data_IF_733661762098
#
_entry.id   IF_733661762098
#
_cell.length_a   1.000
_cell.length_b   1.000
_cell.length_c   1.000
_cell.angle_alpha   90.00
_cell.angle_beta   90.00
_cell.angle_gamma   90.00
#
_symmetry.space_group_name_H-M   'P 1'
#
loop_
_entity.id
_entity.type
_entity.pdbx_description
1 polymer ?
#
# COMPACT_ATOMS: atom_id res chain seq x y z
N UNK A 1 -7.68 -21.48 -22.81
CA UNK A 1 -6.76 -20.46 -21.91
C UNK A 1 -7.17 -19.79 -20.67
N UNK A 2 -6.86 -20.58 -19.82
CA UNK A 2 -6.93 -19.66 -18.48
C UNK A 2 -6.72 -18.57 -18.14
N UNK A 3 -7.17 -17.29 -18.21
CA UNK A 3 -6.77 -15.91 -17.78
C UNK A 3 -6.24 -15.76 -16.10
N UNK A 4 -5.27 -16.46 -15.95
CA UNK A 4 -4.31 -15.51 -14.49
C UNK A 4 -4.29 -14.30 -14.50
N UNK A 5 -5.43 -13.83 -13.03
CA UNK A 5 -5.92 -12.21 -13.36
C UNK A 5 -4.20 -12.28 -12.20
N UNK A 6 -3.65 -11.29 -12.29
CA UNK A 6 -2.72 -10.79 -11.50
C UNK A 6 -3.40 -9.30 -10.33
N UNK A 7 -3.32 -9.19 -9.33
CA UNK A 7 -3.46 -8.45 -8.15
C UNK A 7 -2.14 -7.62 -7.60
N UNK A 8 -2.34 -6.34 -8.06
CA UNK A 8 -1.50 -5.53 -7.92
C UNK A 8 -1.43 -4.51 -6.36
N UNK A 9 -1.52 -5.42 -5.40
CA UNK A 9 -1.88 -4.38 -3.84
C UNK A 9 -0.82 -3.37 -3.64
N UNK A 10 -1.17 -2.43 -3.27
CA UNK A 10 -0.46 -1.35 -3.03
C UNK A 10 -0.87 -0.73 -1.95
N UNK A 11 0.34 -1.27 -0.81
CA UNK A 11 0.11 -0.54 0.62
C UNK A 11 0.94 0.67 1.01
N UNK A 12 -0.16 1.84 1.18
CA UNK A 12 0.21 2.95 1.50
C UNK A 12 0.03 3.25 3.40
N UNK A 13 1.18 3.75 3.89
CA UNK A 13 1.17 4.41 4.71
C UNK A 13 0.27 5.63 5.57
N UNK A 14 -0.66 5.36 6.51
CA UNK A 14 -1.41 6.44 6.47
C UNK A 14 -2.14 5.96 7.93
N UNK A 15 -2.27 7.73 9.22
CA UNK A 15 -2.77 7.36 10.40
C UNK A 15 -3.25 9.04 10.21
N UNK A 16 -4.53 9.21 11.21
CA UNK A 16 -4.84 9.99 11.88
C UNK A 16 -4.62 10.01 12.91
N UNK A 17 -3.52 11.37 13.25
CA UNK A 17 -3.06 11.55 14.78
C UNK A 17 -1.57 11.30 14.95
N UNK A 18 -0.80 11.06 13.56
CA UNK A 18 0.80 10.97 14.55
C UNK A 18 1.75 12.29 13.67
N UNK A 19 2.24 13.38 14.54
CA UNK A 19 3.59 14.11 14.65
C UNK A 19 4.59 13.27 15.28
N UNK A 20 4.81 11.94 15.08
CA UNK A 20 5.86 11.26 15.90
C UNK A 20 6.30 10.13 15.58
N UNK A 21 5.97 9.14 14.51
CA UNK A 21 6.11 8.06 14.51
C UNK A 21 7.30 7.70 13.29
N UNK A 22 8.44 7.74 14.36
CA UNK A 22 9.99 7.27 13.61
C UNK A 22 10.29 6.34 12.73
N UNK A 23 9.42 5.18 12.82
CA UNK A 23 9.49 3.90 12.43
C UNK A 23 8.89 3.14 11.81
N UNK A 24 8.19 3.02 10.24
CA UNK A 24 7.47 2.50 10.03
C UNK A 24 8.13 0.41 9.39
N UNK A 25 6.85 0.15 9.71
CA UNK A 25 6.81 -1.37 9.93
C UNK A 25 6.95 -1.97 8.15
N UNK A 26 8.21 -2.43 7.88
CA UNK A 26 8.67 -2.68 6.86
C UNK A 26 7.96 -4.28 6.74
N UNK A 27 6.71 -4.62 5.76
CA UNK A 27 6.32 -5.80 5.24
C UNK A 27 7.45 -6.20 4.38
N UNK A 28 8.24 -6.73 4.63
CA UNK A 28 9.00 -7.57 3.35
C UNK A 28 8.69 -8.61 2.22
N UNK A 29 8.68 -7.61 1.27
CA UNK A 29 7.65 -8.39 -0.01
C UNK A 29 9.13 -8.67 -0.62
N UNK A 30 9.97 -10.36 -0.54
CA UNK A 30 10.72 -10.70 -1.17
C UNK A 30 10.49 -10.99 -2.91
N UNK A 31 10.93 -10.72 -3.54
CA UNK A 31 11.46 -11.04 -5.16
C UNK A 31 12.25 -10.97 -5.75
N UNK A 32 12.63 -11.89 -5.95
CA UNK A 32 14.06 -11.94 -7.12
C UNK A 32 13.30 -12.59 -8.37
N UNK A 33 13.28 -12.20 -9.50
CA UNK A 33 12.94 -12.95 -10.76
C UNK A 33 13.15 -11.89 -11.73
N UNK A 34 12.94 -12.65 -13.35
CA UNK A 34 13.14 -11.86 -14.55
C UNK A 34 12.15 -11.04 -14.64
N UNK A 35 12.28 -10.18 -15.84
CA UNK A 35 11.14 -9.14 -16.40
C UNK A 35 10.13 -10.32 -16.74
N UNK A 36 9.20 -9.89 -16.45
CA UNK A 36 8.14 -10.00 -17.04
C UNK A 36 7.13 -9.17 -17.41
N UNK A 37 6.72 -9.10 -18.69
CA UNK A 37 5.20 -7.76 -19.53
C UNK A 37 4.20 -8.31 -19.15
N UNK A 38 3.19 -7.45 -18.27
CA UNK A 38 1.58 -7.49 -18.19
C UNK A 38 0.88 -6.04 -19.06
N UNK A 39 0.21 -6.61 -19.79
CA UNK A 39 -0.67 -5.68 -20.22
C UNK A 39 -2.15 -4.83 -19.25
N UNK A 40 -2.62 -4.32 -19.54
CA UNK A 40 -3.30 -3.57 -18.74
C UNK A 40 -4.86 -4.46 -18.21
N UNK A 41 -5.09 -5.37 -19.13
CA UNK A 41 -6.29 -6.66 -19.12
C UNK A 41 -5.75 -7.64 -18.19
N UNK A 42 -4.18 -7.88 -17.86
CA UNK A 42 -3.93 -9.13 -17.32
C UNK A 42 -3.33 -8.67 -15.75
N UNK A 43 -4.46 -7.25 -15.87
CA UNK A 43 -3.87 -7.16 -13.92
C UNK A 43 -4.75 -6.13 -13.60
N UNK A 44 -5.32 -5.75 -12.28
CA UNK A 44 -6.32 -5.40 -11.50
C UNK A 44 -5.34 -4.51 -10.29
N UNK A 45 -5.28 -3.16 -9.91
CA UNK A 45 -5.05 -2.24 -8.95
C UNK A 45 -5.39 -2.32 -8.12
N UNK A 46 -4.72 -2.40 -6.80
CA UNK A 46 -5.55 -2.19 -5.82
C UNK A 46 -4.91 -1.48 -4.90
N UNK A 47 -5.49 -0.82 -3.96
CA UNK A 47 -5.08 0.04 -2.89
C UNK A 47 -5.87 -0.12 -1.46
N UNK A 48 -5.02 0.24 -0.60
CA UNK A 48 -5.48 0.77 1.07
C UNK A 48 -4.26 0.95 2.01
N UNK A 49 -4.86 1.85 2.69
CA UNK A 49 -4.23 2.43 4.12
C UNK A 49 -3.36 1.13 5.10
N UNK A 50 -2.79 0.61 5.51
CA UNK A 50 -2.08 0.58 6.77
C UNK A 50 -2.54 1.54 8.10
N UNK A 51 -3.58 1.46 8.74
CA UNK A 51 -4.12 2.41 9.42
C UNK A 51 -3.74 2.03 11.05
N UNK A 52 -2.67 3.04 11.27
CA UNK A 52 -2.47 2.94 12.75
C UNK A 52 -3.67 3.89 13.77
N UNK A 53 -4.02 3.41 14.91
CA UNK A 53 -3.71 3.48 15.53
C UNK A 53 -3.48 3.80 17.03
N UNK A 54 -3.32 5.04 18.05
CA UNK A 54 -2.56 5.01 19.28
C UNK A 54 -3.69 4.68 20.44
N UNK A 55 -3.46 3.43 21.15
CA UNK A 55 -4.14 3.12 22.59
C UNK A 55 -3.74 3.57 23.48
N UNK A 56 -4.01 4.82 23.67
CA UNK A 56 -3.62 5.72 24.53
C UNK A 56 -3.77 5.62 26.33
N UNK A 57 -4.32 4.43 26.36
CA UNK A 57 -4.35 3.40 28.00
C UNK A 57 -3.53 2.66 28.05
N UNK A 58 -2.62 2.06 27.12
CA UNK A 58 -1.89 1.03 27.20
C UNK A 58 -0.44 1.68 26.60
N UNK A 59 -0.30 2.98 25.94
CA UNK A 59 0.63 3.50 25.64
C UNK A 59 1.45 2.55 24.39
N UNK A 60 0.47 2.31 23.70
CA UNK A 60 0.64 1.05 22.24
C UNK A 60 -0.25 1.07 21.26
N UNK A 61 0.50 1.19 20.18
CA UNK A 61 0.25 1.31 18.79
C UNK A 61 -0.37 0.23 17.94
N UNK A 62 -1.47 0.33 17.14
CA UNK A 62 -2.77 -1.21 16.76
C UNK A 62 -2.49 -0.81 15.53
N UNK A 63 -2.83 -1.81 14.70
CA UNK A 63 -2.84 -1.60 13.03
C UNK A 63 -4.47 -2.23 13.39
N UNK A 64 -5.13 -1.65 12.06
CA UNK A 64 -6.24 -1.58 11.54
C UNK A 64 -6.23 -3.33 10.81
N UNK A 65 -6.98 -4.61 11.02
CA UNK A 65 -6.56 -5.50 10.65
C UNK A 65 -7.97 -6.24 9.93
N UNK A 66 -8.56 -6.68 8.62
CA UNK A 66 -9.86 -6.95 8.46
C UNK A 66 -9.94 -8.51 8.48
N UNK A 67 -10.63 -9.21 9.05
CA UNK A 67 -11.12 -10.43 8.58
C UNK A 67 -11.95 -10.79 7.33
N UNK A 68 -11.44 -11.51 6.64
CA UNK A 68 -11.96 -11.32 4.88
C UNK A 68 -12.56 -13.26 5.20
N UNK A 69 -14.03 -13.45 5.68
CA UNK A 69 -14.32 -14.44 6.01
C UNK A 69 -14.69 -15.51 5.02
N UNK A 70 -14.83 -14.92 3.01
CA UNK A 70 -14.53 -16.01 2.28
C UNK A 70 -13.53 -16.64 2.01
N UNK A 71 -12.14 -16.11 2.35
CA UNK A 71 -10.50 -16.81 2.37
C UNK A 71 -10.57 -17.01 4.16
N UNK A 72 -11.36 -16.70 4.90
CA UNK A 72 -10.44 -17.16 6.62
C UNK A 72 -9.32 -16.17 6.19
N UNK A 73 -8.89 -15.12 5.72
CA UNK A 73 -7.62 -14.72 5.98
C UNK A 73 -7.57 -13.38 6.90
N UNK A 74 -6.93 -13.03 7.10
CA UNK A 74 -6.27 -11.79 7.34
C UNK A 74 -5.72 -10.76 6.47
N UNK A 75 -6.58 -9.74 5.97
CA UNK A 75 -6.27 -8.51 5.02
C UNK A 75 -6.21 -7.13 5.55
N UNK A 76 -5.59 -6.31 5.03
CA UNK A 76 -5.19 -5.03 5.27
C UNK A 76 -7.16 -4.43 4.49
N UNK A 77 -6.96 -3.17 4.70
CA UNK A 77 -8.11 -2.81 4.34
C UNK A 77 -7.47 -2.40 2.32
N UNK A 78 -8.42 -2.45 1.58
CA UNK A 78 -8.06 -2.42 0.28
C UNK A 78 -8.65 -2.83 -0.64
N UNK A 79 -8.79 -1.82 -1.98
CA UNK A 79 -10.07 -2.72 -3.06
C UNK A 79 -9.27 -1.70 -4.69
N UNK A 80 -10.90 -1.98 -5.39
CA UNK A 80 -9.78 -1.54 -6.62
C UNK A 80 -10.01 -0.10 -7.16
N UNK A 81 -8.97 0.17 -7.95
CA UNK A 81 -8.49 1.31 -8.31
C UNK A 81 -9.62 2.30 -9.54
N UNK A 82 -10.56 3.00 -9.35
CA UNK A 82 -11.42 3.40 -9.93
C UNK A 82 -10.82 3.65 -11.59
N UNK A 83 -11.26 4.10 -12.80
CA UNK A 83 -10.57 4.86 -13.64
C UNK A 83 -10.64 6.45 -13.42
N UNK A 84 -9.02 7.15 -13.93
CA UNK A 84 -8.82 8.60 -13.35
C UNK A 84 -8.72 8.85 -12.28
N UNK A 85 -8.68 7.86 -11.48
CA UNK A 85 -8.51 7.74 -9.53
C UNK A 85 -6.86 7.37 -9.56
N UNK A 86 -6.36 8.37 -8.83
CA UNK A 86 -4.88 8.16 -8.28
C UNK A 86 -4.94 7.05 -7.36
N UNK A 87 -3.85 6.29 -7.44
CA UNK A 87 -3.53 5.10 -6.24
C UNK A 87 -3.89 5.79 -4.83
N UNK A 88 -3.33 7.28 -4.50
CA UNK A 88 -3.79 7.44 -3.21
C UNK A 88 -5.49 7.75 -2.76
N UNK A 89 -5.98 8.27 -3.89
CA UNK A 89 -7.22 8.73 -3.40
C UNK A 89 -8.46 7.01 -3.76
N UNK A 90 -7.47 6.22 -4.28
CA UNK A 90 -8.17 4.59 -4.13
C UNK A 90 -7.78 4.17 -2.59
N UNK A 91 -7.09 4.79 -2.29
CA UNK A 91 -6.78 3.54 -1.00
C UNK A 91 -7.05 4.61 0.41
N UNK A 92 -7.48 6.28 0.14
CA UNK A 92 -8.49 6.90 0.98
C UNK A 92 -10.01 6.39 1.21
N UNK A 93 -10.07 6.20 -0.28
CA UNK A 93 -11.26 5.46 0.19
C UNK A 93 -12.12 4.56 -0.20
N UNK A 94 -11.65 3.33 -0.32
CA UNK A 94 -11.59 2.11 -0.32
C UNK A 94 -11.37 1.16 1.42
N UNK A 95 -10.48 2.23 1.88
CA UNK A 95 -9.98 2.49 3.56
C UNK A 95 -10.96 3.02 4.42
N UNK A 96 -11.68 3.81 3.77
CA UNK A 96 -12.90 4.45 4.79
C UNK A 96 -14.10 4.26 4.37
N UNK A 97 -14.22 3.04 3.09
CA UNK A 97 -15.31 2.10 2.97
C UNK A 97 -15.58 0.84 3.42
N UNK A 98 -14.44 0.39 3.99
CA UNK A 98 -14.27 -1.09 4.31
C UNK A 98 -13.87 -0.95 5.97
N UNK A 99 -13.52 0.20 6.11
CA UNK A 99 -13.24 0.20 7.74
C UNK A 99 -14.37 0.95 8.56
N UNK A 100 -15.11 1.96 7.74
CA UNK A 100 -15.70 3.65 8.26
C UNK A 100 -14.97 4.83 9.37
N UNK A 101 -13.56 4.48 8.75
CA UNK A 101 -12.66 5.14 9.88
C UNK A 101 -12.48 6.45 8.43
N UNK A 102 -12.21 7.14 8.45
CA UNK A 102 -11.94 8.53 7.84
C UNK A 102 -10.29 8.63 8.20
N UNK A 103 -9.46 8.81 6.59
CA UNK A 103 -8.24 8.71 6.68
C UNK A 103 -7.47 9.19 5.59
N UNK A 104 -6.11 10.22 6.08
CA UNK A 104 -5.62 10.73 5.23
C UNK A 104 -3.59 10.76 5.17
N UNK A 105 -3.12 10.57 4.14
CA UNK A 105 -2.00 10.12 3.91
C UNK A 105 -1.17 10.89 4.74
N UNK A 106 -0.38 10.16 5.32
CA UNK A 106 0.92 10.71 6.26
C UNK A 106 2.37 11.02 5.72
N UNK A 107 2.53 11.98 5.81
CA UNK A 107 4.34 12.27 5.09
C UNK A 107 5.24 11.12 5.88
N UNK A 108 5.49 10.18 5.72
CA UNK A 108 6.43 9.33 6.39
C UNK A 108 8.02 9.78 5.82
N UNK A 109 8.80 9.18 6.69
CA UNK A 109 10.01 9.13 6.00
C UNK A 109 10.76 7.57 5.50
N UNK A 110 10.87 7.38 4.28
CA UNK A 110 10.92 6.35 3.38
C UNK A 110 12.49 6.38 2.83
N UNK A 111 12.53 4.99 2.49
CA UNK A 111 13.66 4.81 1.36
C UNK A 111 13.06 4.47 0.14
N UNK A 112 13.47 5.50 -0.86
CA UNK A 112 12.96 5.16 -2.03
C UNK A 112 14.12 4.94 -3.20
N UNK A 113 14.01 4.44 -4.44
CA UNK A 113 14.74 5.11 -6.06
C UNK A 113 13.84 5.58 -6.80
N UNK A 114 13.24 6.34 -5.90
CA UNK A 114 12.63 7.37 -6.95
C UNK A 114 13.11 9.09 -6.80
N UNK A 115 13.21 9.39 -8.20
CA UNK A 115 14.29 10.64 -8.53
C UNK A 115 13.79 11.55 -7.89
N UNK A 116 14.46 12.96 -7.83
CA UNK A 116 14.00 14.69 -8.14
C UNK A 116 13.56 14.52 -9.49
N UNK A 117 12.41 15.55 -9.29
CA UNK A 117 12.35 16.09 -10.86
C UNK A 117 13.30 16.99 -11.51
N UNK A 118 13.67 16.09 -12.59
CA UNK A 118 14.45 17.00 -13.65
C UNK A 118 16.28 17.10 -12.99
N UNK A 119 16.19 15.43 -11.58
CA UNK A 119 18.13 15.35 -11.86
C UNK A 119 18.19 14.16 -12.39
N UNK A 120 19.33 14.00 -13.18
CA UNK A 120 20.04 12.78 -13.18
C UNK A 120 20.77 12.36 -11.94
N UNK A 121 19.83 11.24 -11.47
CA UNK A 121 20.48 10.15 -9.80
C UNK A 121 21.50 9.02 -10.67
N UNK A 122 22.30 8.92 -9.35
CA UNK A 122 22.66 7.48 -9.76
C UNK A 122 21.65 6.23 -9.16
N UNK A 123 21.29 5.24 -10.21
CA UNK A 123 20.37 4.36 -9.11
C UNK A 123 20.70 3.73 -8.14
N UNK A 124 20.25 4.06 -6.85
CA UNK A 124 20.22 3.77 -5.70
C UNK A 124 19.49 4.53 -4.71
N UNK A 125 19.26 3.22 -3.81
CA UNK A 125 18.13 3.97 -3.00
C UNK A 125 18.54 5.03 -1.76
N UNK A 126 17.68 6.00 -1.80
CA UNK A 126 17.81 6.97 -0.57
C UNK A 126 16.63 7.73 0.09
N UNK A 127 17.47 7.77 1.32
CA UNK A 127 15.81 8.49 2.42
C UNK A 127 15.52 9.75 2.22
N UNK A 128 14.05 9.96 1.82
CA UNK A 128 13.44 10.90 1.33
C UNK A 128 12.44 11.24 2.56
N UNK A 129 12.37 12.04 3.09
CA UNK A 129 11.38 13.01 4.35
C UNK A 129 10.71 13.60 3.91
N UNK A 130 8.94 13.00 4.81
CA UNK A 130 7.78 14.06 4.79
C UNK A 130 7.14 13.25 2.78
N UNK A 131 7.66 12.13 2.59
CA UNK A 131 7.20 11.83 1.60
C UNK A 131 5.74 10.86 1.47
N UNK A 132 5.37 11.03 0.62
CA UNK A 132 4.02 10.73 0.36
C UNK A 132 3.65 8.86 -0.82
N UNK A 133 5.02 8.69 -1.11
CA UNK A 133 5.63 7.64 -1.82
C UNK A 133 4.91 6.41 -1.37
N UNK A 134 5.04 5.34 -2.44
CA UNK A 134 4.31 4.05 -2.07
C UNK A 134 5.37 2.98 -1.27
N UNK A 135 4.56 2.52 -0.07
CA UNK A 135 5.85 2.18 1.09
C UNK A 135 6.30 0.57 0.00
N UNK A 136 5.22 -0.23 -0.32
CA UNK A 136 4.96 -1.34 -0.52
C UNK A 136 4.20 -1.86 -1.52
N UNK A 137 4.76 -2.38 -2.93
CA UNK A 137 3.83 -2.88 -3.64
C UNK A 137 3.53 -5.19 -3.44
N UNK A 138 2.98 -5.70 -3.71
CA UNK A 138 2.48 -7.00 -3.77
C UNK A 138 1.84 -7.54 -5.20
N UNK A 139 2.47 -8.01 -5.46
CA UNK A 139 1.71 -8.83 -7.06
C UNK A 139 1.65 -10.32 -6.61
N UNK A 140 0.46 -10.21 -6.90
CA UNK A 140 -0.27 -11.74 -6.33
C UNK A 140 -0.51 -12.10 -7.82
N UNK A 141 -0.17 -13.59 -7.98
CA UNK A 141 -1.28 -14.63 -8.85
C UNK A 141 -2.27 -14.76 -8.63
N UNK A 142 -3.94 -14.26 -9.27
CA UNK A 142 -4.94 -15.06 -9.20
C UNK A 142 -4.98 -16.53 -10.32
N UNK A 143 -5.30 -17.82 -9.62
CA UNK A 143 -5.62 -18.86 -10.00
C UNK A 143 -6.36 -18.39 -10.67
N UNK A 144 -6.84 -18.57 -12.07
CA UNK A 144 -8.14 -18.74 -12.70
C UNK A 144 -8.95 -19.83 -12.37
N UNK A 145 -9.82 -20.22 -12.01
CA UNK A 145 -10.87 -21.09 -11.59
C UNK A 145 -11.51 -21.65 -12.85
#
# INVERSE_FOLDING_TARGET
MTTVQRLLQIIIVCSEQIATCQRPVLLEICESGEDRLHFSDAFVICAGFVLFREDTQNSSWQICILRHHQEQAHVLPNGRKDLRESIEQTAVRETHEETGYPCMLLPCTVTVRATYPRINMVDASHSVSAATELFAVMLRALESG
#
